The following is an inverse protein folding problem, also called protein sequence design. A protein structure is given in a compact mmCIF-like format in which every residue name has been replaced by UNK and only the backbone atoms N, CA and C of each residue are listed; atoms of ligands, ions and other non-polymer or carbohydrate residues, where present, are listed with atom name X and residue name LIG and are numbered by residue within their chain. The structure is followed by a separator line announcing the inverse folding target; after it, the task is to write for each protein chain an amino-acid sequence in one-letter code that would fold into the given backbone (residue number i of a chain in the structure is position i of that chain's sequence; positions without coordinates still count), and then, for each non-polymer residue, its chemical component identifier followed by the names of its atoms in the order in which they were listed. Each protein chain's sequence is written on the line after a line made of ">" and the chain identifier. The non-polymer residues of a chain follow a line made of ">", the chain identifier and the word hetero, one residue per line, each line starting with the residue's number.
data_IF_730774209253
#
_entry.id   IF_730774209253
#
_cell.length_a   1.000
_cell.length_b   1.000
_cell.length_c   1.000
_cell.angle_alpha   90.00
_cell.angle_beta   90.00
_cell.angle_gamma   90.00
#
_symmetry.space_group_name_H-M   'P 1'
#
loop_
_entity.id
_entity.type
_entity.pdbx_description
1 polymer ?
#
# COMPACT_ATOMS: atom_id res chain seq x y z
N UNK A 1 -10.72 -20.18 26.52
CA UNK A 1 -11.89 -19.61 26.74
C UNK A 1 -11.85 -18.35 25.96
N UNK A 2 -12.73 -18.04 24.63
CA UNK A 2 -12.94 -17.35 23.38
C UNK A 2 -13.88 -16.65 24.35
N UNK A 3 -13.20 -15.15 23.99
CA UNK A 3 -14.30 -13.91 24.47
C UNK A 3 -14.80 -13.46 23.02
N UNK A 4 -16.12 -13.86 23.01
CA UNK A 4 -16.90 -13.54 21.76
C UNK A 4 -17.20 -12.52 22.14
N UNK A 5 -16.58 -11.23 21.08
CA UNK A 5 -17.53 -9.84 20.94
C UNK A 5 -18.65 -9.48 21.05
N UNK A 6 -19.92 -8.69 21.55
CA UNK A 6 -20.98 -9.02 21.12
C UNK A 6 -20.93 -7.78 19.78
N UNK A 7 -22.42 -7.92 19.10
CA UNK A 7 -22.18 -6.93 18.18
C UNK A 7 -21.95 -5.23 18.29
N UNK A 8 -22.34 -5.30 19.23
CA UNK A 8 -22.63 -3.69 19.90
C UNK A 8 -21.08 -3.52 20.47
N UNK A 9 -20.44 -4.21 20.84
CA UNK A 9 -19.10 -3.81 21.00
C UNK A 9 -17.99 -3.81 19.85
N UNK A 10 -18.76 -4.38 18.62
CA UNK A 10 -17.79 -4.43 17.66
C UNK A 10 -17.97 -3.07 16.75
N UNK A 11 -19.50 -2.98 16.86
CA UNK A 11 -19.61 -1.60 16.14
C UNK A 11 -19.31 -0.24 16.70
N UNK A 12 -18.99 -0.39 18.37
CA UNK A 12 -18.57 1.19 18.67
C UNK A 12 -16.90 0.81 18.66
N UNK A 13 -16.25 -0.41 18.33
CA UNK A 13 -14.87 -0.18 18.07
C UNK A 13 -14.75 0.13 16.64
N UNK A 14 -15.42 -0.41 15.92
CA UNK A 14 -15.31 0.16 14.65
C UNK A 14 -15.46 1.82 13.94
N UNK A 15 -16.57 2.10 15.07
CA UNK A 15 -16.99 3.61 14.46
C UNK A 15 -16.05 4.51 15.86
N UNK A 16 -15.21 3.89 16.54
CA UNK A 16 -13.83 4.37 17.40
C UNK A 16 -12.92 4.65 16.67
N UNK A 17 -12.35 3.65 15.81
CA UNK A 17 -10.81 3.59 14.87
C UNK A 17 -11.33 4.47 13.86
N UNK A 18 -12.84 4.55 13.00
CA UNK A 18 -13.16 5.04 11.75
C UNK A 18 -12.95 6.96 12.05
N UNK A 19 -13.27 7.33 13.59
CA UNK A 19 -13.29 8.53 14.35
C UNK A 19 -11.78 9.19 13.97
N UNK A 20 -11.12 7.88 14.92
CA UNK A 20 -9.40 8.36 14.99
C UNK A 20 -9.09 8.08 13.47
N UNK A 21 -9.09 7.77 12.55
CA UNK A 21 -8.61 7.86 11.06
C UNK A 21 -9.12 8.92 10.68
N UNK A 22 -10.47 9.52 10.61
CA UNK A 22 -10.71 10.86 10.12
C UNK A 22 -10.25 12.12 11.20
N UNK A 23 -9.69 12.11 12.03
CA UNK A 23 -9.29 12.85 12.87
C UNK A 23 -7.41 12.74 12.45
N UNK A 24 -7.20 12.00 11.99
CA UNK A 24 -5.65 11.96 11.54
C UNK A 24 -6.08 12.42 9.64
N UNK A 25 -6.77 12.34 9.13
CA UNK A 25 -6.92 12.92 8.04
C UNK A 25 -6.89 14.04 7.58
N UNK A 26 -7.69 14.82 8.96
CA UNK A 26 -7.56 16.22 9.45
C UNK A 26 -6.40 16.95 9.51
N UNK A 27 -5.58 16.20 10.74
CA UNK A 27 -4.54 16.65 11.67
C UNK A 27 -3.22 16.45 10.28
N UNK A 28 -3.10 15.45 9.62
CA UNK A 28 -1.61 15.37 8.72
C UNK A 28 -2.39 15.70 7.23
N UNK A 29 -3.51 16.14 6.50
CA UNK A 29 -4.01 17.13 5.59
C UNK A 29 -2.39 17.11 4.72
N UNK A 30 -1.89 18.51 5.31
CA UNK A 30 -0.60 19.50 5.19
C UNK A 30 0.73 18.40 4.59
N UNK A 31 0.34 16.92 4.40
CA UNK A 31 1.50 16.17 4.19
C UNK A 31 2.01 16.00 2.51
N UNK A 32 2.33 16.31 1.80
CA UNK A 32 2.17 16.15 0.60
C UNK A 32 2.39 14.80 0.32
N UNK A 33 1.48 13.87 -0.79
CA UNK A 33 2.07 12.67 -1.59
C UNK A 33 3.14 12.36 -1.97
N UNK A 34 3.70 11.16 -1.56
CA UNK A 34 5.38 10.76 -2.33
C UNK A 34 5.43 11.30 -3.47
N UNK A 35 6.68 11.37 -4.03
CA UNK A 35 7.21 11.22 -5.27
C UNK A 35 6.91 9.85 -5.65
N UNK A 36 6.54 9.71 -7.08
CA UNK A 36 5.77 8.47 -7.64
C UNK A 36 4.35 7.87 -7.20
N UNK A 37 4.04 8.57 -6.56
CA UNK A 37 2.58 8.34 -5.88
C UNK A 37 1.12 8.17 -6.44
N UNK A 38 0.53 7.44 -7.35
CA UNK A 38 -0.73 7.64 -8.45
C UNK A 38 -1.92 7.32 -7.38
N UNK A 39 -1.41 7.26 -6.33
CA UNK A 39 -2.30 6.64 -5.00
C UNK A 39 -2.53 7.28 -3.57
N UNK A 40 -2.70 7.62 -2.69
CA UNK A 40 -2.53 7.40 -1.30
C UNK A 40 -3.79 6.87 -0.37
N UNK A 41 -3.28 6.37 0.72
CA UNK A 41 -4.49 5.67 1.17
C UNK A 41 -5.19 6.63 2.66
N UNK A 42 -6.13 6.40 3.27
CA UNK A 42 -6.10 6.84 5.01
C UNK A 42 -4.82 6.83 5.41
N UNK A 43 -4.76 7.57 6.54
CA UNK A 43 -3.86 7.60 7.97
C UNK A 43 -3.98 6.61 8.41
N UNK A 44 -3.58 5.72 9.21
CA UNK A 44 -3.89 4.20 9.93
C UNK A 44 -2.50 4.25 11.08
N UNK A 45 -2.83 3.96 12.17
CA UNK A 45 -2.12 2.85 12.95
C UNK A 45 -2.37 1.84 13.50
N UNK A 46 -1.11 1.31 13.81
CA UNK A 46 -1.31 -0.53 14.07
C UNK A 46 -2.02 -0.42 15.77
N UNK A 47 -1.36 0.49 16.53
CA UNK A 47 -1.66 0.39 17.49
C UNK A 47 -2.20 2.17 18.12
N UNK A 48 -2.68 1.80 19.09
CA UNK A 48 -3.42 3.66 20.37
C UNK A 48 -2.17 4.00 20.06
N UNK A 49 -0.67 4.00 19.84
CA UNK A 49 0.31 4.79 20.51
C UNK A 49 1.70 5.04 19.40
N UNK A 50 1.32 4.18 18.35
CA UNK A 50 2.06 4.28 17.45
C UNK A 50 1.99 5.93 16.20
N UNK A 51 2.65 6.70 16.41
CA UNK A 51 2.81 7.50 14.96
C UNK A 51 2.17 6.73 13.74
N UNK A 52 1.23 7.46 13.08
CA UNK A 52 0.08 7.30 12.17
C UNK A 52 1.10 7.13 11.03
N UNK A 53 0.85 6.21 10.07
CA UNK A 53 1.50 5.86 8.89
C UNK A 53 0.26 5.75 7.35
N UNK A 54 0.44 5.72 6.69
CA UNK A 54 -0.34 6.02 5.18
C UNK A 54 0.22 4.73 4.32
N UNK A 55 -0.65 4.06 3.93
CA UNK A 55 0.30 3.29 2.22
C UNK A 55 0.18 3.84 1.16
N UNK A 56 0.83 4.08 0.31
CA UNK A 56 0.46 4.14 -1.16
C UNK A 56 0.45 3.38 -2.13
N UNK A 57 0.32 3.70 -2.96
CA UNK A 57 0.36 2.82 -4.50
C UNK A 57 1.26 3.88 -5.29
N UNK A 58 2.15 2.97 -6.40
CA UNK A 58 2.59 3.99 -7.59
C UNK A 58 2.76 3.26 -8.24
N UNK A 59 3.29 2.82 -9.46
CA UNK A 59 3.39 2.68 -11.26
C UNK A 59 2.66 1.17 -10.41
N UNK A 60 2.05 1.22 -11.93
CA UNK A 60 1.44 -0.04 -11.84
C UNK A 60 1.83 -1.02 -13.50
N UNK A 61 2.33 -2.00 -13.70
CA UNK A 61 2.68 -2.75 -14.99
C UNK A 61 2.11 -3.89 -15.16
N UNK A 62 2.13 -4.36 -16.42
CA UNK A 62 1.80 -5.78 -17.03
C UNK A 62 0.01 -5.90 -16.35
N UNK A 63 -0.68 -6.39 -17.40
CA UNK A 63 -2.02 -7.35 -17.01
C UNK A 63 -2.11 -8.70 -16.24
N UNK A 64 -1.51 -9.73 -16.88
CA UNK A 64 -1.25 -10.62 -16.02
C UNK A 64 -0.19 -10.97 -14.84
N UNK A 65 0.81 -10.87 -14.89
CA UNK A 65 1.86 -10.53 -14.27
C UNK A 65 1.66 -8.71 -14.01
N UNK A 66 1.01 -8.65 -12.53
CA UNK A 66 1.14 -7.47 -12.23
C UNK A 66 2.47 -6.92 -11.10
N UNK A 67 2.98 -6.08 -11.62
CA UNK A 67 4.11 -5.37 -10.82
C UNK A 67 3.88 -4.05 -10.58
N UNK A 68 3.45 -3.88 -9.42
CA UNK A 68 3.57 -2.30 -8.38
C UNK A 68 4.55 -2.01 -7.68
N UNK A 69 4.59 -0.61 -7.61
CA UNK A 69 5.65 0.22 -6.73
C UNK A 69 4.40 0.34 -5.47
N UNK A 70 4.43 -0.30 -4.15
CA UNK A 70 3.89 0.07 -2.99
C UNK A 70 4.87 0.73 -2.13
N UNK A 71 4.39 1.84 -0.98
CA UNK A 71 4.97 2.46 0.26
C UNK A 71 4.04 2.55 0.90
N UNK A 72 5.32 3.45 2.07
CA UNK A 72 4.19 3.81 3.59
C UNK A 72 5.19 4.51 4.06
N UNK A 73 4.43 5.91 4.26
CA UNK A 73 4.47 7.39 4.52
C UNK A 73 4.32 7.21 6.04
N UNK A 74 5.29 8.39 6.75
CA UNK A 74 4.70 8.14 8.31
C UNK A 74 4.42 10.01 8.32
N UNK A 75 4.00 10.30 9.36
CA UNK A 75 2.86 11.58 9.47
C UNK A 75 3.93 12.82 9.40
N UNK A 76 5.20 12.58 9.35
CA UNK A 76 6.46 13.84 9.30
C UNK A 76 6.59 13.91 7.92
N UNK A 77 6.29 13.25 6.77
CA UNK A 77 5.94 12.80 5.63
C UNK A 77 7.38 12.49 5.25
N UNK A 78 7.92 11.92 5.61
CA UNK A 78 8.82 10.91 5.33
C UNK A 78 8.79 9.54 4.43
N UNK A 79 9.08 9.12 4.05
CA UNK A 79 8.93 7.61 3.52
C UNK A 79 9.90 6.33 4.43
N UNK A 80 8.72 5.63 4.97
CA UNK A 80 9.24 5.06 5.55
C UNK A 80 9.92 3.47 4.96
N UNK A 81 9.30 3.26 3.98
CA UNK A 81 9.85 1.74 2.98
C UNK A 81 8.89 2.12 1.91
N UNK A 82 9.91 1.43 0.58
CA UNK A 82 9.03 0.76 -1.02
C UNK A 82 9.41 0.10 -1.00
N UNK A 83 8.44 -1.05 -1.49
CA UNK A 83 8.59 -2.28 -1.93
C UNK A 83 7.80 -2.40 -4.00
N UNK A 84 8.36 -3.72 -4.47
CA UNK A 84 7.79 -4.20 -5.21
C UNK A 84 6.90 -5.77 -5.10
N UNK A 85 5.57 -4.92 -5.21
CA UNK A 85 4.69 -6.06 -5.28
C UNK A 85 4.73 -7.26 -6.76
N UNK A 86 4.39 -8.20 -6.90
CA UNK A 86 3.77 -9.15 -8.14
C UNK A 86 3.14 -10.04 -7.81
N UNK A 87 2.10 -10.48 -8.47
CA UNK A 87 0.88 -10.87 -8.46
C UNK A 87 0.72 -11.35 -9.72
N UNK A 88 -0.06 -12.39 -9.81
CA UNK A 88 -0.61 -13.10 -11.29
C UNK A 88 -2.37 -13.17 -10.98
N UNK A 89 -2.54 -12.12 -11.83
CA UNK A 89 -4.58 -12.38 -11.75
C UNK A 89 -4.98 -13.41 -11.36
N UNK A 90 -5.34 -14.24 -10.71
CA UNK A 90 -5.84 -15.46 -10.03
C UNK A 90 -6.71 -15.85 -11.10
N UNK A 91 -7.87 -15.22 -11.96
CA UNK A 91 -8.69 -15.73 -13.26
C UNK A 91 -7.94 -15.88 -14.14
N UNK A 92 -6.65 -15.89 -14.16
CA UNK A 92 -6.20 -16.22 -15.63
C UNK A 92 -4.63 -16.99 -15.25
N UNK A 93 -3.76 -17.68 -14.05
CA UNK A 93 -2.85 -18.67 -13.60
C UNK A 93 -2.63 -20.14 -15.10
N UNK A 94 -3.71 -20.56 -15.59
CA UNK A 94 -3.71 -20.99 -16.51
C UNK A 94 -3.40 -20.88 -17.59
N UNK A 95 -2.89 -19.27 -18.17
CA UNK A 95 -2.90 -18.53 -19.66
C UNK A 95 -1.01 -18.21 -18.89
N UNK A 96 -0.60 -18.64 -17.86
CA UNK A 96 1.01 -18.00 -18.01
C UNK A 96 1.67 -19.18 -19.45
N UNK A 97 2.13 -18.34 -20.18
CA UNK A 97 2.99 -18.80 -21.59
C UNK A 97 4.56 -18.35 -21.02
N UNK A 98 5.37 -18.59 -21.91
CA UNK A 98 6.57 -18.17 -22.03
C UNK A 98 7.07 -16.57 -22.54
N UNK A 99 5.62 -16.20 -23.48
CA UNK A 99 6.09 -14.95 -23.80
C UNK A 99 5.30 -14.15 -22.42
N UNK A 100 4.38 -14.11 -21.86
CA UNK A 100 4.16 -13.19 -20.50
C UNK A 100 4.78 -13.21 -19.70
N UNK A 101 5.50 -14.77 -19.36
CA UNK A 101 6.80 -14.86 -18.13
C UNK A 101 7.79 -13.81 -18.53
N UNK A 102 8.24 -13.53 -20.05
CA UNK A 102 9.45 -12.65 -20.44
C UNK A 102 8.53 -11.25 -20.25
N UNK A 103 7.49 -11.16 -20.94
CA UNK A 103 7.21 -9.74 -20.26
C UNK A 103 7.03 -9.42 -18.59
N UNK A 104 6.54 -10.24 -18.02
CA UNK A 104 6.32 -9.92 -16.60
C UNK A 104 7.74 -10.03 -16.19
N UNK A 105 8.71 -10.14 -16.56
CA UNK A 105 10.27 -10.12 -16.61
C UNK A 105 11.07 -9.11 -16.58
N UNK A 106 10.50 -7.95 -17.94
CA UNK A 106 10.99 -6.96 -18.02
C UNK A 106 10.61 -5.85 -17.35
N UNK A 107 9.24 -6.26 -16.99
CA UNK A 107 8.35 -5.33 -16.02
C UNK A 107 8.77 -5.15 -14.61
N UNK A 108 9.40 -6.72 -13.99
CA UNK A 108 10.00 -6.43 -13.08
C UNK A 108 11.08 -6.01 -12.90
N UNK A 109 12.12 -5.78 -14.16
CA UNK A 109 13.53 -5.16 -13.96
C UNK A 109 12.86 -3.28 -14.34
N UNK A 110 12.17 -3.07 -14.88
CA UNK A 110 11.78 -1.77 -15.05
C UNK A 110 11.34 -0.90 -13.56
N UNK A 111 10.69 -1.77 -12.65
CA UNK A 111 10.12 -1.19 -11.45
C UNK A 111 11.28 -1.41 -10.58
N UNK A 112 12.40 -1.85 -10.76
CA UNK A 112 13.41 -1.78 -9.69
C UNK A 112 14.09 -1.06 -10.45
N UNK A 113 14.65 -0.36 -11.60
CA UNK A 113 15.09 0.54 -12.48
C UNK A 113 14.96 1.96 -11.45
N UNK A 114 13.31 1.99 -11.61
CA UNK A 114 12.49 3.02 -11.20
C UNK A 114 12.27 3.19 -9.55
N UNK A 115 12.47 2.12 -8.47
CA UNK A 115 13.00 2.40 -7.44
C UNK A 115 13.67 2.63 -6.69
N UNK A 116 15.00 2.29 -7.34
CA UNK A 116 16.51 3.25 -7.56
C UNK A 116 16.33 4.11 -7.53
N UNK A 117 16.17 4.40 -8.73
CA UNK A 117 15.62 6.15 -9.31
C UNK A 117 14.89 6.96 -7.76
N UNK A 118 13.95 6.46 -7.39
CA UNK A 118 13.30 6.62 -6.16
C UNK A 118 13.69 7.16 -4.95
N UNK A 119 14.55 6.18 -4.65
CA UNK A 119 15.60 6.10 -3.46
C UNK A 119 17.05 6.57 -3.81
N UNK A 120 17.67 7.46 -4.39
CA UNK A 120 18.61 7.53 -5.26
C UNK A 120 19.45 6.83 -5.08
N UNK A 121 19.22 5.30 -5.66
CA UNK A 121 20.70 4.55 -5.67
C UNK A 121 21.14 4.12 -6.76
#
# INVERSE_FOLDING_TARGET
>A
MTTTLTPELADAITAAREAREAQWTVQYDHVPAPAGATHVHEWQAVHSVTVPTRYFEGTHRGDLIRVDINGSQEGDGSVRERWINVSVADTRANGLDSANIRQGARDMIAAADELDELEGR
#
